data_IF_135383010721
#
_entry.id   IF_135383010721
#
_cell.length_a   1.000
_cell.length_b   1.000
_cell.length_c   1.000
_cell.angle_alpha   90.00
_cell.angle_beta   90.00
_cell.angle_gamma   90.00
#
_symmetry.space_group_name_H-M   'P 1'
#
loop_
_entity.id
_entity.type
_entity.pdbx_description
1 polymer ?
#
# COMPACT_ATOMS: atom_id res chain seq x y z
N UNK A 1 -7.33 -62.72 -6.53
CA UNK A 1 -7.92 -61.34 -6.48
C UNK A 1 -8.02 -60.68 -4.67
N UNK A 2 -7.76 -59.73 -4.75
CA UNK A 2 -8.02 -58.83 -3.56
C UNK A 2 -7.71 -57.22 -4.39
N UNK A 3 -8.31 -56.88 -4.48
CA UNK A 3 -9.03 -55.33 -5.08
C UNK A 3 -9.21 -54.26 -4.25
N UNK A 4 -8.20 -53.58 -4.43
CA UNK A 4 -8.66 -51.85 -3.72
C UNK A 4 -8.85 -51.35 -2.33
N UNK A 5 -7.83 -50.65 -2.00
CA UNK A 5 -7.98 -50.24 -0.82
C UNK A 5 -6.79 -49.10 -0.60
N UNK A 6 -6.21 -48.78 -1.40
CA UNK A 6 -5.09 -47.86 -1.57
C UNK A 6 -5.04 -46.29 -2.37
N UNK A 7 -6.30 -46.08 -3.18
CA UNK A 7 -6.29 -44.89 -3.91
C UNK A 7 -7.32 -43.40 -3.26
N UNK A 8 -8.11 -43.67 -1.82
CA UNK A 8 -8.97 -43.07 -0.62
C UNK A 8 -8.39 -42.22 -0.16
N UNK A 9 -6.85 -42.31 0.72
CA UNK A 9 -6.57 -41.73 1.95
C UNK A 9 -5.44 -40.51 1.42
N UNK A 10 -5.22 -40.23 -0.13
CA UNK A 10 -4.35 -39.40 -0.71
C UNK A 10 -5.22 -38.13 -0.98
N UNK A 11 -6.72 -38.42 -0.87
CA UNK A 11 -7.47 -37.37 -1.71
C UNK A 11 -7.91 -36.18 -0.58
N UNK A 12 -7.66 -36.58 1.19
CA UNK A 12 -7.90 -35.87 1.89
C UNK A 12 -6.97 -34.87 2.19
N UNK A 13 -5.76 -34.64 2.25
CA UNK A 13 -4.82 -33.44 2.78
C UNK A 13 -4.27 -32.88 1.57
N UNK A 14 -4.40 -32.20 0.40
CA UNK A 14 -4.65 -31.13 -0.18
C UNK A 14 -5.85 -29.98 0.77
N UNK A 15 -5.67 -30.49 2.09
CA UNK A 15 -6.04 -29.15 3.08
C UNK A 15 -4.85 -27.44 2.05
N UNK A 16 -6.03 -27.43 1.34
CA UNK A 16 -5.72 -26.05 0.87
C UNK A 16 -5.46 -25.03 2.37
N UNK A 17 -4.43 -25.33 2.36
CA UNK A 17 -3.59 -23.95 4.12
C UNK A 17 -3.60 -22.19 3.00
N UNK A 18 -5.15 -22.22 2.85
CA UNK A 18 -4.91 -21.12 2.80
C UNK A 18 -4.15 -20.00 3.20
N UNK A 19 -3.66 -19.90 3.21
CA UNK A 19 -2.06 -18.95 4.24
C UNK A 19 -2.41 -17.92 3.38
N UNK A 20 -3.30 -17.02 4.17
CA UNK A 20 -3.37 -16.15 4.25
C UNK A 20 -2.14 -15.14 4.58
N UNK A 21 -1.13 -15.20 3.86
CA UNK A 21 0.37 -14.77 4.13
C UNK A 21 -0.25 -13.07 4.10
N UNK A 22 -0.02 -12.95 5.50
CA UNK A 22 0.28 -10.97 5.62
C UNK A 22 1.37 -10.96 5.72
N UNK A 23 1.52 -10.16 4.27
CA UNK A 23 2.83 -10.21 4.03
C UNK A 23 3.45 -9.17 4.72
N UNK A 24 4.66 -8.80 5.48
CA UNK A 24 5.41 -8.05 6.49
C UNK A 24 6.86 -8.16 6.47
N UNK A 25 7.14 -6.78 6.26
CA UNK A 25 8.70 -6.50 6.26
C UNK A 25 9.14 -6.15 7.56
N UNK A 26 9.99 -6.54 8.56
CA UNK A 26 10.69 -5.71 9.78
C UNK A 26 11.94 -5.58 9.26
N UNK A 27 12.68 -4.22 9.31
CA UNK A 27 13.98 -4.48 9.36
C UNK A 27 14.60 -3.74 10.41
N UNK A 28 15.91 -3.65 11.35
CA UNK A 28 16.23 -3.11 12.74
C UNK A 28 17.21 -2.13 12.07
N UNK A 29 17.30 -0.94 12.55
CA UNK A 29 18.31 0.16 11.80
C UNK A 29 18.72 0.47 13.22
N UNK A 30 20.48 0.42 12.82
CA UNK A 30 20.89 1.49 14.06
C UNK A 30 20.21 3.18 14.36
N UNK A 31 20.54 3.60 15.38
CA UNK A 31 20.15 5.04 15.71
C UNK A 31 21.20 5.77 15.88
N UNK A 32 20.94 6.15 14.83
CA UNK A 32 22.12 7.62 14.66
C UNK A 32 21.34 8.73 14.86
N UNK A 33 20.99 9.53 15.53
CA UNK A 33 20.21 10.49 16.21
C UNK A 33 19.13 10.23 15.74
N UNK A 34 18.03 9.16 16.42
CA UNK A 34 17.21 8.99 16.29
C UNK A 34 16.39 8.28 15.49
N UNK A 35 14.98 8.22 15.58
CA UNK A 35 14.52 7.14 14.07
C UNK A 35 13.79 8.16 13.09
N UNK A 36 13.26 9.57 13.34
CA UNK A 36 12.94 10.47 12.37
C UNK A 36 13.20 10.52 11.10
N UNK A 37 14.60 9.97 10.79
CA UNK A 37 14.88 9.83 9.24
C UNK A 37 14.60 8.63 8.51
N UNK A 38 13.60 7.36 9.13
CA UNK A 38 13.01 6.80 8.89
C UNK A 38 11.26 7.07 8.88
N UNK A 39 10.59 8.14 9.19
CA UNK A 39 9.75 8.69 8.93
C UNK A 39 9.13 9.29 8.02
N UNK A 40 10.07 9.24 6.75
CA UNK A 40 9.26 9.99 5.58
C UNK A 40 9.11 9.09 4.65
N UNK A 41 8.90 9.63 3.29
CA UNK A 41 8.70 8.96 2.23
C UNK A 41 9.31 7.83 1.30
N UNK A 42 11.03 7.92 2.26
CA UNK A 42 11.85 6.98 1.22
C UNK A 42 11.47 5.88 2.02
N UNK A 43 11.98 6.13 3.52
CA UNK A 43 11.57 4.96 4.15
C UNK A 43 10.75 3.93 3.97
N UNK A 44 9.31 4.61 3.41
CA UNK A 44 8.15 4.22 3.22
C UNK A 44 8.12 3.59 2.22
N UNK A 45 8.19 3.70 1.06
CA UNK A 45 8.83 3.30 -1.11
C UNK A 45 9.87 2.33 -0.33
N UNK A 46 11.16 1.99 0.60
CA UNK A 46 11.82 1.23 0.64
C UNK A 46 10.72 0.08 1.06
N UNK A 47 10.31 -0.01 2.27
CA UNK A 47 9.49 -0.92 2.70
C UNK A 47 8.46 -1.45 1.71
N UNK A 48 7.69 -0.90 1.21
CA UNK A 48 6.63 -0.80 0.07
C UNK A 48 7.41 -1.85 -0.85
N UNK A 49 8.44 -1.66 -1.22
CA UNK A 49 9.43 -2.87 -2.55
C UNK A 49 9.23 -4.08 -1.60
N UNK A 50 10.62 -3.92 -0.72
CA UNK A 50 10.13 -4.72 0.48
C UNK A 50 9.43 -6.24 0.52
N UNK A 51 8.17 -5.85 0.43
CA UNK A 51 6.86 -6.33 0.32
C UNK A 51 6.44 -6.88 -0.91
N UNK A 52 7.02 -6.48 -2.03
CA UNK A 52 7.11 -6.88 -3.73
C UNK A 52 5.30 -6.82 -4.03
N UNK A 53 4.52 -5.64 -3.72
CA UNK A 53 3.37 -5.62 -3.93
C UNK A 53 3.07 -4.95 -5.30
N UNK A 54 4.10 -4.28 -5.77
CA UNK A 54 4.11 -3.65 -7.54
C UNK A 54 4.47 -4.74 -8.29
N UNK A 55 5.52 -5.89 -7.64
CA UNK A 55 5.53 -6.73 -8.74
C UNK A 55 4.54 -8.00 -8.92
N UNK A 56 3.55 -8.22 -7.83
CA UNK A 56 2.69 -9.14 -7.50
C UNK A 56 1.53 -8.54 -8.24
N UNK A 57 1.01 -7.18 -8.30
CA UNK A 57 -0.16 -6.44 -8.70
C UNK A 57 0.34 -5.45 -9.66
N UNK A 58 0.02 -5.65 -10.67
CA UNK A 58 0.56 -4.94 -12.16
C UNK A 58 -0.26 -3.74 -12.43
N UNK A 59 -2.11 -4.34 -11.71
CA UNK A 59 -2.70 -2.75 -11.79
C UNK A 59 -2.76 -1.69 -10.53
N UNK A 60 -2.01 -2.18 -9.44
CA UNK A 60 -1.46 -0.88 -8.79
C UNK A 60 -0.46 -0.20 -9.34
N UNK A 61 -0.27 1.02 -9.56
CA UNK A 61 -0.40 2.09 -10.49
C UNK A 61 0.62 3.05 -9.18
N UNK A 62 0.13 3.24 -7.98
CA UNK A 62 0.97 3.82 -6.83
C UNK A 62 0.19 3.69 -5.61
N UNK A 63 1.03 3.87 -4.51
CA UNK A 63 0.46 3.78 -2.93
C UNK A 63 0.42 5.50 -2.76
N UNK A 64 -0.88 6.35 -2.20
CA UNK A 64 -0.87 7.33 -1.81
C UNK A 64 -0.89 7.29 -0.06
N UNK A 65 -0.47 8.36 0.51
CA UNK A 65 -0.62 8.15 2.35
C UNK A 65 -2.16 8.82 2.51
N UNK A 66 -2.73 7.73 3.13
CA UNK A 66 -4.59 7.76 3.61
C UNK A 66 -4.48 7.95 4.85
N UNK A 67 -5.82 7.57 5.31
CA UNK A 67 -5.95 7.71 6.76
C UNK A 67 -6.42 6.80 7.55
N UNK A 68 -6.92 6.38 8.55
CA UNK A 68 -7.58 5.65 9.29
C UNK A 68 -8.86 5.67 9.31
N UNK A 69 -9.43 5.24 10.05
CA UNK A 69 -11.28 5.25 9.92
C UNK A 69 -11.61 6.01 10.84
N UNK A 70 -10.93 6.55 12.17
CA UNK A 70 -11.22 7.19 13.29
C UNK A 70 -10.19 9.06 13.41
N UNK A 71 -9.72 8.96 12.05
CA UNK A 71 -8.94 10.07 11.90
C UNK A 71 -9.68 10.97 11.32
N UNK A 72 -9.21 12.45 11.27
CA UNK A 72 -9.67 13.28 10.17
C UNK A 72 -8.75 13.18 9.13
N UNK A 73 -9.46 13.77 7.94
CA UNK A 73 -8.73 13.92 6.74
C UNK A 73 -7.86 15.23 6.88
N UNK A 74 -6.50 15.03 6.90
CA UNK A 74 -5.63 16.31 6.94
C UNK A 74 -6.48 17.13 6.01
N UNK A 75 -5.71 18.38 6.41
CA UNK A 75 -5.58 19.44 5.35
C UNK A 75 -4.42 19.18 4.51
N UNK A 76 -5.01 18.70 3.20
CA UNK A 76 -4.11 18.41 2.19
C UNK A 76 -3.00 19.34 1.40
N UNK A 77 -2.09 19.57 2.63
CA UNK A 77 -1.16 20.39 2.21
C UNK A 77 0.19 19.49 1.07
N UNK A 78 0.55 18.64 1.71
CA UNK A 78 1.52 17.88 0.98
C UNK A 78 0.85 16.03 0.91
N UNK A 79 1.02 15.45 -0.23
CA UNK A 79 0.56 14.10 -0.58
C UNK A 79 1.95 13.04 -0.67
N UNK A 80 2.03 12.44 -0.10
CA UNK A 80 3.36 11.55 0.15
C UNK A 80 2.86 10.48 -0.48
N UNK A 81 3.53 10.07 -1.90
CA UNK A 81 3.36 8.85 -2.77
C UNK A 81 4.66 7.92 -3.26
N UNK A 82 4.45 6.45 -3.43
CA UNK A 82 4.98 5.69 -3.69
C UNK A 82 4.52 5.12 -4.93
N UNK A 83 5.38 5.66 -5.95
CA UNK A 83 5.05 4.73 -7.08
C UNK A 83 6.00 4.23 -7.68
N UNK A 84 5.27 3.43 -8.49
CA UNK A 84 6.53 2.48 -9.92
C UNK A 84 6.93 3.53 -10.62
N UNK A 85 8.37 3.45 -11.15
CA UNK A 85 9.41 3.73 -12.07
C UNK A 85 9.44 2.77 -13.09
N UNK A 86 9.02 3.04 -14.50
CA UNK A 86 9.35 1.93 -15.44
C UNK A 86 10.46 2.54 -16.69
N UNK A 87 11.74 2.13 -16.63
CA UNK A 87 12.46 2.56 -17.47
C UNK A 87 12.86 1.18 -18.46
N UNK A 88 12.66 1.81 -19.91
CA UNK A 88 13.09 1.05 -21.08
C UNK A 88 14.30 1.49 -21.77
N UNK A 89 15.55 0.85 -21.66
CA UNK A 89 16.86 1.50 -22.51
C UNK A 89 17.06 -0.22 -23.05
N UNK A 90 18.22 0.60 -24.28
CA UNK A 90 18.89 -0.38 -24.65
C UNK A 90 20.26 -0.66 -24.09
N UNK A 91 20.34 -1.65 -23.89
CA UNK A 91 21.70 -2.37 -23.82
C UNK A 91 23.09 -2.23 -24.66
N UNK A 92 24.02 -1.38 -24.74
CA UNK A 92 24.54 -1.24 -25.86
C UNK A 92 25.64 -2.01 -25.84
N UNK A 93 25.70 -3.00 -25.56
CA UNK A 93 26.68 -4.58 -25.45
C UNK A 93 26.16 -5.57 -26.02
N UNK A 94 25.02 -5.76 -25.68
CA UNK A 94 23.79 -6.60 -26.55
C UNK A 94 23.15 -6.30 -27.50
N UNK A 95 22.85 -4.83 -27.69
CA UNK A 95 21.57 -4.08 -28.57
C UNK A 95 20.34 -4.65 -27.84
N UNK A 96 19.85 -5.55 -26.86
CA UNK A 96 19.19 -6.07 -26.45
C UNK A 96 17.81 -4.90 -25.22
N UNK A 97 16.87 -4.77 -25.58
CA UNK A 97 15.99 -3.79 -24.58
C UNK A 97 15.65 -4.40 -23.68
N UNK A 98 16.06 -3.50 -22.24
CA UNK A 98 16.87 -3.71 -20.79
C UNK A 98 15.02 -3.05 -20.42
N UNK A 99 14.47 -3.61 -19.64
CA UNK A 99 13.28 -2.70 -18.47
C UNK A 99 13.62 -3.04 -16.93
N UNK A 100 14.00 -1.80 -16.56
CA UNK A 100 14.02 -1.95 -14.95
C UNK A 100 12.49 -1.50 -14.31
N UNK A 101 12.80 -1.70 -13.27
CA UNK A 101 10.65 -1.36 -12.32
C UNK A 101 11.68 -0.92 -10.99
N UNK A 102 11.37 0.46 -10.83
CA UNK A 102 11.93 0.24 -8.81
C UNK A 102 10.75 1.51 -8.25
N UNK A 103 10.59 1.19 -7.08
CA UNK A 103 9.76 1.72 -6.68
C UNK A 103 10.41 3.46 -5.94
N UNK A 104 9.50 4.26 -6.48
CA UNK A 104 10.25 6.04 -6.45
C UNK A 104 9.28 6.59 -5.26
N UNK A 105 10.04 7.58 -4.13
CA UNK A 105 8.81 7.98 -3.56
C UNK A 105 9.30 9.57 -4.16
N UNK A 106 7.60 9.80 -3.98
CA UNK A 106 7.42 11.13 -4.23
C UNK A 106 6.50 12.16 -3.09
N UNK A 107 6.42 13.57 -2.75
CA UNK A 107 5.69 14.36 -2.02
C UNK A 107 5.39 15.50 -3.18
N UNK A 108 4.08 15.05 -3.27
CA UNK A 108 3.03 16.08 -3.85
C UNK A 108 2.61 17.19 -3.01
N UNK A 109 3.11 18.84 -3.43
CA UNK A 109 2.74 19.63 -2.69
C UNK A 109 1.29 20.85 -3.73
N UNK A 110 0.36 21.25 -3.17
CA UNK A 110 -0.78 21.87 -4.01
C UNK A 110 -0.30 22.78 -4.78
N UNK A 111 1.05 23.23 -4.29
CA UNK A 111 1.83 24.64 -4.98
C UNK A 111 2.61 23.87 -6.33
N UNK A 112 2.47 22.57 -6.61
CA UNK A 112 3.78 21.77 -7.45
C UNK A 112 3.11 20.65 -7.86
N UNK A 113 2.17 20.34 -9.15
CA UNK A 113 2.17 19.63 -9.22
C UNK A 113 2.61 18.85 -10.81
N UNK A 114 4.15 19.03 -10.65
CA UNK A 114 5.42 19.39 -11.87
C UNK A 114 6.39 18.58 -11.63
N UNK A 115 6.66 17.96 -10.49
CA UNK A 115 7.60 17.50 -9.27
C UNK A 115 7.74 15.90 -9.80
N UNK A 116 7.62 15.66 -11.44
CA UNK A 116 7.89 14.23 -11.85
C UNK A 116 8.96 14.78 -13.12
N UNK A 117 10.52 14.22 -12.70
CA UNK A 117 11.08 14.57 -14.13
C UNK A 117 10.91 13.35 -14.15
N UNK A 118 10.92 13.80 -15.65
CA UNK A 118 10.53 12.57 -16.70
C UNK A 118 11.92 12.16 -16.94
N UNK A 119 12.57 11.13 -16.64
CA UNK A 119 13.75 10.89 -17.08
C UNK A 119 13.40 10.38 -18.53
N UNK A 120 14.49 10.54 -19.59
CA UNK A 120 14.13 10.11 -20.40
C UNK A 120 14.37 8.51 -20.44
N UNK A 121 13.72 7.88 -21.47
CA UNK A 121 12.75 6.73 -21.33
C UNK A 121 12.12 5.75 -20.34
N UNK A 122 12.04 6.80 -19.21
CA UNK A 122 11.38 6.35 -18.15
C UNK A 122 9.51 6.58 -18.14
N UNK A 123 8.85 5.76 -17.50
CA UNK A 123 7.61 6.02 -17.40
C UNK A 123 7.20 5.80 -16.01
N UNK A 124 6.40 6.28 -15.68
CA UNK A 124 5.56 6.91 -14.39
C UNK A 124 3.76 5.76 -14.04
N UNK A 125 3.46 5.49 -14.52
CA UNK A 125 2.28 4.64 -13.99
C UNK A 125 1.08 5.62 -13.68
N UNK A 126 1.40 5.99 -12.53
CA UNK A 126 0.64 6.80 -11.53
C UNK A 126 -0.38 8.57 -12.30
N UNK A 127 0.74 8.59 -13.39
CA UNK A 127 0.55 10.06 -14.20
C UNK A 127 -0.09 9.85 -15.44
N UNK A 128 0.55 8.51 -16.05
CA UNK A 128 -0.14 8.26 -17.43
C UNK A 128 -1.75 7.99 -17.57
N UNK A 129 -2.20 6.87 -16.22
CA UNK A 129 -3.02 6.14 -16.17
C UNK A 129 -4.05 6.38 -15.07
N UNK A 130 -5.43 6.64 -15.41
CA UNK A 130 -6.55 6.78 -14.85
C UNK A 130 -6.52 6.20 -13.71
N UNK A 131 -6.56 6.73 -12.70
CA UNK A 131 -6.59 5.82 -11.14
C UNK A 131 -6.94 5.89 -10.37
N UNK A 132 -8.21 5.24 -9.62
CA UNK A 132 -8.62 5.20 -8.54
C UNK A 132 -8.29 4.55 -7.17
N UNK A 133 -8.54 5.19 -5.74
CA UNK A 133 -7.82 5.22 -4.90
C UNK A 133 -9.23 5.63 -3.88
N UNK A 134 -9.47 4.84 -2.55
CA UNK A 134 -9.96 5.85 -1.59
C UNK A 134 -8.88 6.23 -0.27
N UNK A 135 -9.40 7.19 0.09
CA UNK A 135 -8.41 7.76 0.71
C UNK A 135 -8.58 7.43 2.72
N UNK A 136 -9.64 6.76 3.22
CA UNK A 136 -9.61 5.71 3.99
C UNK A 136 -9.92 4.50 4.55
N UNK A 137 -9.36 3.91 5.23
CA UNK A 137 -9.14 2.57 5.71
C UNK A 137 -10.60 1.92 5.63
N UNK A 138 -11.70 1.98 5.02
CA UNK A 138 -13.30 1.57 5.58
C UNK A 138 -13.92 1.09 4.18
N UNK A 139 -14.40 -0.24 4.00
CA UNK A 139 -15.14 -0.68 3.17
C UNK A 139 -14.31 -1.74 2.37
N UNK A 140 -14.81 -2.75 1.37
CA UNK A 140 -13.81 -3.66 0.47
C UNK A 140 -12.85 -2.85 0.00
N UNK A 141 -11.62 -3.18 0.24
CA UNK A 141 -10.33 -2.66 -0.35
C UNK A 141 -9.43 -3.64 -0.42
N UNK A 142 -8.79 -3.87 -1.18
CA UNK A 142 -7.26 -4.67 -1.13
C UNK A 142 -6.37 -3.47 -0.58
N UNK A 143 -5.17 -4.64 -0.69
CA UNK A 143 -3.92 -3.60 -1.12
C UNK A 143 -3.60 -2.36 0.25
N UNK A 144 -4.28 -2.71 1.39
CA UNK A 144 -3.21 -1.46 2.44
C UNK A 144 -2.39 -2.03 2.64
N UNK A 145 -1.13 -0.73 3.26
CA UNK A 145 0.10 -1.30 3.73
C UNK A 145 -0.08 -0.54 5.32
N UNK A 146 0.18 -0.52 5.94
CA UNK A 146 0.62 0.02 7.60
C UNK A 146 2.43 -0.38 7.65
N UNK A 147 2.73 1.15 7.31
CA UNK A 147 4.20 1.87 7.90
C UNK A 147 4.44 1.88 9.51
N UNK A 148 5.24 1.61 9.69
CA UNK A 148 5.36 1.57 11.45
C UNK A 148 6.93 1.37 11.78
N UNK A 149 6.90 2.95 12.27
CA UNK A 149 8.49 3.19 12.98
C UNK A 149 8.59 3.19 14.27
N UNK A 150 8.97 2.08 14.84
CA UNK A 150 9.78 2.32 16.39
C UNK A 150 10.66 2.93 16.66
N UNK A 151 10.83 3.79 18.14
CA UNK A 151 12.08 3.94 18.56
C UNK A 151 12.43 2.99 19.48
N UNK A 152 13.34 2.41 20.14
CA UNK A 152 13.49 1.41 20.97
C UNK A 152 15.01 2.51 21.54
N UNK A 153 15.77 2.19 22.42
CA UNK A 153 16.96 2.68 23.28
C UNK A 153 18.15 2.89 22.02
N UNK A 154 18.42 1.56 21.23
CA UNK A 154 19.78 2.04 20.61
C UNK A 154 19.32 1.00 18.63
N UNK A 155 18.07 1.18 18.46
CA UNK A 155 17.21 0.83 17.41
C UNK A 155 16.35 1.40 16.96
N UNK A 156 16.24 0.96 15.60
CA UNK A 156 14.86 1.65 15.10
C UNK A 156 14.61 0.40 14.48
N UNK A 157 12.56 -0.19 14.75
CA UNK A 157 12.40 -1.06 14.12
C UNK A 157 11.12 -0.30 13.46
N UNK A 158 11.56 -1.21 12.02
CA UNK A 158 10.90 -0.27 10.40
C UNK A 158 10.55 -1.66 10.34
N UNK A 159 8.97 -1.30 10.36
CA UNK A 159 7.91 -2.40 9.24
C UNK A 159 6.68 -2.09 8.42
N UNK A 160 6.66 -2.88 7.54
CA UNK A 160 5.11 -2.45 7.10
C UNK A 160 4.50 -3.85 7.07
N UNK A 161 3.27 -3.71 6.72
CA UNK A 161 2.37 -4.94 6.54
C UNK A 161 1.43 -4.63 5.85
N UNK A 162 0.91 -5.46 4.32
CA UNK A 162 0.34 -5.63 3.73
C UNK A 162 -1.23 -6.25 4.40
N UNK A 163 -2.69 -5.54 4.11
CA UNK A 163 -3.74 -6.18 4.42
C UNK A 163 -4.76 -5.62 3.53
N UNK A 164 -6.02 -6.22 3.17
CA UNK A 164 -7.40 -6.05 3.42
C UNK A 164 -8.56 -5.91 3.86
N UNK A 165 -8.99 -5.20 3.45
CA UNK A 165 -10.25 -5.32 4.62
C UNK A 165 -11.67 -5.80 3.83
N UNK A 166 -12.77 -6.22 4.32
CA UNK A 166 -14.02 -6.87 3.44
C UNK A 166 -15.22 -5.67 3.50
N UNK A 167 -15.76 -6.05 3.00
CA UNK A 167 -16.84 -5.17 3.12
C UNK A 167 -17.63 -4.78 4.21
N UNK A 168 -17.97 -3.69 5.09
CA UNK A 168 -18.41 -3.28 6.10
C UNK A 168 -17.22 -3.12 6.99
N UNK A 169 -15.75 -3.96 6.52
CA UNK A 169 -14.85 -3.56 7.92
C UNK A 169 -14.03 -2.27 7.92
N UNK A 170 -13.24 -1.23 8.84
CA UNK A 170 -12.94 -0.61 8.97
C UNK A 170 -11.78 -0.62 9.65
N UNK A 171 -10.46 -0.06 9.98
CA UNK A 171 -9.76 -0.34 10.68
C UNK A 171 -9.35 1.20 11.29
N UNK A 172 -8.99 1.25 12.89
CA UNK A 172 -8.97 2.51 13.43
C UNK A 172 -7.38 2.43 13.78
N UNK A 173 -6.93 3.49 13.93
CA UNK A 173 -5.35 3.98 14.46
C UNK A 173 -5.18 3.52 15.95
N UNK A 174 -3.61 2.82 15.50
CA UNK A 174 -3.38 1.69 16.56
C UNK A 174 -2.01 3.22 16.97
N UNK A 175 -2.08 3.45 18.56
CA UNK A 175 -1.11 4.13 19.22
C UNK A 175 -0.29 3.56 20.23
N UNK A 176 1.02 3.67 19.77
CA UNK A 176 1.59 3.16 21.14
C UNK A 176 3.08 4.18 21.23
N UNK A 177 3.20 4.45 22.31
CA UNK A 177 3.79 5.56 22.50
C UNK A 177 5.72 6.11 22.05
N UNK A 178 5.96 5.17 21.73
CA UNK A 178 7.20 4.97 20.86
C UNK A 178 7.05 4.50 19.37
N UNK A 179 6.01 5.06 18.50
CA UNK A 179 5.90 4.53 17.80
C UNK A 179 4.99 5.09 16.36
N UNK A 180 5.67 5.38 15.22
CA UNK A 180 5.23 6.19 13.84
C UNK A 180 4.11 5.15 13.14
N UNK A 181 3.14 5.63 12.71
CA UNK A 181 2.24 4.70 12.10
C UNK A 181 1.72 6.00 10.63
N UNK A 182 2.35 5.30 9.25
CA UNK A 182 1.43 5.66 7.71
C UNK A 182 0.77 4.53 7.73
N UNK A 183 -0.61 5.13 7.00
CA UNK A 183 -1.46 4.00 5.94
C UNK A 183 -1.39 4.55 4.88
N UNK A 184 -0.57 3.41 4.17
CA UNK A 184 -0.66 4.00 2.26
C UNK A 184 -1.64 3.03 1.95
N UNK A 185 -2.30 3.84 0.56
CA UNK A 185 -3.79 3.19 0.27
C UNK A 185 -3.31 2.93 -1.30
N UNK A 186 -3.49 1.44 -1.99
CA UNK A 186 -3.26 1.35 -3.47
C UNK A 186 -3.98 2.06 -4.22
N UNK A 187 -3.84 3.23 -5.02
CA UNK A 187 -4.23 3.00 -6.33
C UNK A 187 -4.10 2.56 -7.47
N UNK A 188 -5.17 2.10 -8.20
CA UNK A 188 -5.11 1.17 -8.98
C UNK A 188 -5.93 1.59 -10.11
N UNK A 189 -5.67 1.08 -11.47
CA UNK A 189 -5.95 1.12 -13.12
C UNK A 189 -7.37 1.21 -12.93
N UNK A 190 -8.15 2.15 -13.65
CA UNK A 190 -9.68 2.10 -13.76
C UNK A 190 -9.44 0.86 -15.10
N UNK A 191 -10.19 -0.13 -15.15
CA UNK A 191 -9.94 -0.75 -16.56
C UNK A 191 -11.80 -0.53 -17.08
N UNK A 192 -11.73 0.10 -17.91
CA UNK A 192 -12.74 0.45 -19.23
C UNK A 192 -14.13 0.78 -18.26
N UNK A 193 -14.76 1.96 -18.04
CA UNK A 193 -15.46 2.12 -17.38
C UNK A 193 -15.91 3.89 -17.34
N UNK A 194 -16.75 4.61 -17.53
CA UNK A 194 -17.09 6.24 -17.62
C UNK A 194 -16.70 6.52 -16.30
N UNK A 195 -16.62 7.69 -15.75
CA UNK A 195 -15.99 8.24 -14.51
C UNK A 195 -17.59 8.82 -14.30
N UNK A 196 -18.86 8.59 -13.75
CA UNK A 196 -19.68 9.45 -12.95
C UNK A 196 -18.92 9.68 -11.98
N UNK A 197 -17.88 11.10 -12.12
CA UNK A 197 -17.65 11.64 -10.76
C UNK A 197 -18.38 12.78 -9.75
N UNK A 198 -19.74 11.93 -9.79
CA UNK A 198 -20.59 12.30 -8.23
C UNK A 198 -21.09 10.91 -8.17
N UNK A 199 -21.16 10.69 -6.92
CA UNK A 199 -21.93 9.50 -6.17
C UNK A 199 -20.98 8.42 -5.75
N UNK A 200 -19.89 8.68 -4.64
CA UNK A 200 -20.00 7.70 -3.41
C UNK A 200 -19.64 8.85 -1.91
N UNK A 201 -21.57 9.21 -1.66
CA UNK A 201 -21.93 10.02 -1.13
C UNK A 201 -21.21 8.88 0.03
N UNK A 202 -21.07 9.09 1.29
CA UNK A 202 -21.07 8.40 2.77
C UNK A 202 -22.18 7.71 2.50
N UNK A 203 -22.61 6.70 3.11
CA UNK A 203 -23.69 6.27 3.94
C UNK A 203 -24.03 7.19 5.06
N UNK A 204 -24.74 8.24 4.62
CA UNK A 204 -25.69 8.87 5.88
C UNK A 204 -25.22 7.91 7.15
N UNK A 205 -24.31 8.26 7.97
CA UNK A 205 -24.31 7.67 9.51
C UNK A 205 -25.39 8.27 10.17
N UNK A 206 -26.78 8.05 10.19
CA UNK A 206 -27.64 8.30 10.98
C UNK A 206 -27.26 7.91 12.21
N UNK A 207 -27.33 9.01 13.57
CA UNK A 207 -26.89 8.77 14.54
C UNK A 207 -27.86 7.78 14.77
N UNK A 208 -27.50 6.82 15.63
CA UNK A 208 -28.35 5.87 16.45
C UNK A 208 -29.35 6.57 17.66
N UNK A 209 -30.50 7.03 17.57
CA UNK A 209 -31.44 7.65 18.49
C UNK A 209 -31.37 7.70 19.97
N UNK A 210 -30.60 6.31 20.46
CA UNK A 210 -30.42 6.02 21.52
C UNK A 210 -29.15 6.18 22.34
N UNK A 211 -28.47 7.41 21.67
CA UNK A 211 -27.70 7.78 22.58
C UNK A 211 -27.90 9.37 22.95
N UNK A 212 -29.03 9.89 23.62
CA UNK A 212 -29.63 11.04 24.20
C UNK A 212 -30.05 10.41 25.17
N UNK A 213 -29.83 9.65 26.57
CA UNK A 213 -30.32 9.59 27.84
C UNK A 213 -29.32 9.00 28.69
N UNK A 214 -28.26 10.40 29.31
CA UNK A 214 -28.09 10.19 30.52
C UNK A 214 -27.13 11.84 30.76
#
# INVERSE_FOLDING_TARGET
MKVVTSALITLMYIMSSVFCRIRRTIRVEKKEGGCHQYRDVEGAAKAIDELGLFRDNPSITHYIQGVYSDEDLPIRHYENIVAREVCTFTNPVTNSEEVTDRVKPFVRTRFNSNFIFKKEGCKYPHTEVASGCGIRAVGARNDFVEYRVCEATDFCVISASAFDLKDGEFRKSYYDKDCYYYLYVACKKIEGGTINSSERTLPDLKPDPLLIKQ
#
